data_IF_405949343239
#
_entry.id   IF_405949343239
#
_cell.length_a   1.000
_cell.length_b   1.000
_cell.length_c   1.000
_cell.angle_alpha   90.00
_cell.angle_beta   90.00
_cell.angle_gamma   90.00
#
_symmetry.space_group_name_H-M   'P 1'
#
loop_
_entity.id
_entity.type
_entity.pdbx_description
1 polymer ?
#
# COMPACT_ATOMS: atom_id res chain seq x y z
N UNK A 1 -0.53 2.43 16.22
CA UNK A 1 -1.10 3.12 14.52
C UNK A 1 -0.46 3.59 13.60
N UNK A 2 0.37 3.03 12.59
CA UNK A 2 1.12 3.96 11.75
C UNK A 2 0.35 5.14 11.76
N UNK A 3 1.72 6.63 11.20
CA UNK A 3 0.94 7.71 11.17
C UNK A 3 2.20 8.04 9.75
N UNK A 4 2.15 8.98 8.63
CA UNK A 4 2.67 9.50 8.10
C UNK A 4 3.42 10.47 8.60
N UNK A 5 4.44 10.43 7.89
CA UNK A 5 5.58 11.79 8.39
C UNK A 5 5.51 13.08 8.38
N UNK A 6 4.68 12.98 7.14
CA UNK A 6 4.60 14.45 7.10
C UNK A 6 2.89 13.96 6.18
N UNK A 7 1.76 14.90 6.66
CA UNK A 7 0.47 15.37 5.99
C UNK A 7 0.13 15.36 4.96
N UNK A 8 -0.67 14.45 4.13
CA UNK A 8 -0.84 14.21 2.97
C UNK A 8 -2.10 15.09 2.26
N UNK A 9 -1.39 15.95 1.84
CA UNK A 9 -2.34 17.07 1.16
C UNK A 9 -2.72 16.65 -0.43
N UNK A 10 -4.34 15.83 -0.78
CA UNK A 10 -4.27 16.00 -2.15
C UNK A 10 -5.67 16.65 -1.96
N UNK A 11 -5.46 17.60 -3.53
CA UNK A 11 -6.55 18.25 -3.92
C UNK A 11 -7.08 19.21 -2.44
N UNK A 12 -6.27 20.03 -2.10
CA UNK A 12 -6.63 20.57 -1.01
C UNK A 12 -7.47 19.98 0.37
N UNK A 13 -7.08 18.63 0.43
CA UNK A 13 -7.54 18.08 1.30
C UNK A 13 -7.04 17.04 2.54
N UNK A 14 -6.11 17.38 3.46
CA UNK A 14 -5.67 16.30 4.65
C UNK A 14 -6.15 14.80 4.22
N UNK A 15 -5.58 13.93 4.20
CA UNK A 15 -6.03 12.61 4.25
C UNK A 15 -5.58 12.25 5.81
N UNK A 16 -6.76 11.29 5.99
CA UNK A 16 -6.32 10.65 7.02
C UNK A 16 -5.26 9.55 7.27
N UNK A 17 -4.80 9.34 8.59
CA UNK A 17 -4.12 7.88 8.50
C UNK A 17 -4.24 6.69 7.58
N UNK A 18 -5.63 6.38 7.94
CA UNK A 18 -6.24 5.10 6.76
C UNK A 18 -5.58 5.41 4.98
N UNK A 19 -6.39 6.66 5.15
CA UNK A 19 -6.07 7.49 3.62
C UNK A 19 -4.52 7.24 2.80
N UNK A 20 -3.84 7.89 4.16
CA UNK A 20 -2.26 8.01 3.46
C UNK A 20 -1.70 6.46 3.64
N UNK A 21 -2.00 5.40 4.55
CA UNK A 21 -1.46 4.06 4.50
C UNK A 21 -1.56 4.03 3.16
N UNK A 22 -3.04 3.90 2.71
CA UNK A 22 -3.81 2.95 1.34
C UNK A 22 -2.96 3.74 0.50
N UNK A 23 -2.71 5.26 0.52
CA UNK A 23 -1.80 5.77 -0.34
C UNK A 23 -0.65 5.29 -0.86
N UNK A 24 0.26 5.51 0.39
CA UNK A 24 1.62 5.15 0.02
C UNK A 24 1.86 3.17 -0.08
N UNK A 25 1.06 2.63 0.39
CA UNK A 25 1.00 1.26 0.01
C UNK A 25 0.66 1.08 -1.23
N UNK A 26 -0.26 1.95 -2.05
CA UNK A 26 -0.57 1.61 -3.27
C UNK A 26 0.87 2.27 -4.77
N UNK A 27 1.02 3.38 -4.06
CA UNK A 27 2.16 4.55 -4.65
C UNK A 27 3.49 3.33 -5.03
N UNK A 28 3.45 2.25 -4.01
CA UNK A 28 4.99 1.64 -4.03
C UNK A 28 4.85 0.21 -4.41
N UNK A 29 3.48 0.00 -4.40
CA UNK A 29 2.95 -1.43 -5.14
C UNK A 29 2.94 -0.92 -6.49
N UNK A 30 2.38 -0.12 -6.91
CA UNK A 30 2.50 0.66 -8.39
C UNK A 30 3.37 0.53 -9.42
N UNK A 31 4.95 1.00 -8.26
CA UNK A 31 6.36 0.75 -8.77
C UNK A 31 7.45 -0.05 -9.29
N UNK A 32 6.90 -1.01 -8.16
CA UNK A 32 7.24 -2.21 -8.57
C UNK A 32 6.91 -3.29 -9.15
N UNK A 33 5.23 -2.59 -9.96
CA UNK A 33 4.55 -3.75 -11.11
C UNK A 33 5.12 -2.34 -12.59
N UNK A 34 6.05 -1.32 -12.26
CA UNK A 34 6.18 -0.57 -13.44
C UNK A 34 4.59 0.16 -13.89
N UNK A 35 3.91 0.31 -13.13
CA UNK A 35 2.30 0.75 -13.49
C UNK A 35 1.49 -0.39 -13.73
N UNK A 36 1.70 -1.60 -14.38
CA UNK A 36 0.99 -2.49 -14.68
C UNK A 36 0.72 -3.20 -13.64
N UNK A 37 -0.10 -2.56 -12.85
CA UNK A 37 -0.96 -3.59 -11.68
C UNK A 37 -2.49 -3.01 -12.23
N UNK A 38 -3.09 -3.80 -11.84
CA UNK A 38 -4.70 -3.84 -11.93
C UNK A 38 -5.53 -3.46 -10.94
N UNK A 39 -6.38 -2.39 -10.86
CA UNK A 39 -6.98 -1.80 -10.22
C UNK A 39 -7.60 -2.77 -8.75
N UNK A 40 -8.22 -4.04 -9.46
CA UNK A 40 -9.16 -5.27 -8.44
C UNK A 40 -7.92 -5.58 -7.93
N UNK A 41 -6.99 -6.13 -8.21
CA UNK A 41 -5.66 -6.60 -7.34
C UNK A 41 -5.38 -6.08 -6.25
N UNK A 42 -4.82 -4.96 -6.42
CA UNK A 42 -4.73 -3.74 -5.93
C UNK A 42 -5.40 -3.29 -4.92
N UNK A 43 -6.84 -3.37 -4.85
CA UNK A 43 -8.05 -3.29 -3.94
C UNK A 43 -7.72 -4.37 -3.23
N UNK A 44 -8.06 -5.34 -3.45
CA UNK A 44 -8.23 -6.90 -3.19
C UNK A 44 -6.91 -7.08 -2.19
N UNK A 45 -5.54 -6.27 -2.18
CA UNK A 45 -4.49 -6.58 -1.67
C UNK A 45 -4.80 -5.73 -0.28
N UNK A 46 -4.83 -4.51 -0.87
CA UNK A 46 -5.28 -3.47 0.58
C UNK A 46 -6.59 -4.19 1.29
N UNK A 47 -7.79 -4.82 1.52
CA UNK A 47 -8.54 -4.89 2.10
C UNK A 47 -8.35 -6.18 2.36
N UNK A 48 -7.10 -7.06 2.00
CA UNK A 48 -6.43 -8.22 2.74
C UNK A 48 -5.37 -7.77 3.72
N UNK A 49 -4.49 -6.79 3.45
CA UNK A 49 -3.80 -6.27 4.42
C UNK A 49 -3.93 -5.08 5.79
N UNK A 50 -4.29 -4.46 4.42
CA UNK A 50 -4.85 -3.15 5.96
C UNK A 50 -5.21 -3.42 7.05
N UNK A 51 -6.62 -4.43 7.29
CA UNK A 51 -6.76 -4.89 8.79
C UNK A 51 -5.68 -5.76 9.78
N UNK A 52 -4.43 -5.78 9.37
CA UNK A 52 -3.15 -6.97 9.71
C UNK A 52 -2.46 -5.96 9.75
N UNK A 53 -2.18 -5.26 9.15
CA UNK A 53 -0.71 -4.55 9.00
C UNK A 53 -0.59 -2.55 9.25
N UNK A 54 -2.13 -2.65 9.53
CA UNK A 54 -2.05 -1.24 9.51
C UNK A 54 -0.92 0.05 9.82
N UNK A 55 -0.65 -0.91 11.58
CA UNK A 55 0.48 -0.48 12.36
C UNK A 55 1.74 -0.42 11.91
N UNK A 56 2.29 -0.78 10.68
CA UNK A 56 3.18 -1.28 10.06
C UNK A 56 3.38 -0.09 8.80
N UNK A 57 4.96 -0.03 8.70
CA UNK A 57 4.95 0.34 7.15
C UNK A 57 4.50 -0.12 6.27
N UNK A 58 3.19 1.37 5.38
CA UNK A 58 2.56 0.64 3.99
C UNK A 58 3.98 0.36 2.98
N UNK A 59 5.08 0.96 2.95
CA UNK A 59 6.03 0.51 1.80
C UNK A 59 6.63 -0.96 2.34
N UNK A 60 6.71 -1.04 3.43
CA UNK A 60 7.18 -2.40 3.91
C UNK A 60 6.31 -3.43 3.34
N UNK A 61 5.08 -3.51 3.58
CA UNK A 61 3.82 -4.47 3.66
C UNK A 61 3.82 -4.38 2.08
N UNK A 62 3.71 -3.46 1.08
CA UNK A 62 4.02 -3.10 0.05
C UNK A 62 4.68 -4.53 -0.95
N UNK A 63 5.97 -4.18 -0.40
CA UNK A 63 7.06 -4.71 -0.94
C UNK A 63 6.84 -6.82 -0.41
N UNK A 64 6.48 -6.79 0.45
CA UNK A 64 6.03 -8.11 1.36
C UNK A 64 4.90 -8.89 0.48
N UNK A 65 3.72 -7.94 0.07
CA UNK A 65 3.01 -9.04 -0.60
C UNK A 65 3.29 -8.73 -2.13
N UNK A 66 4.13 -8.11 -2.72
CA UNK A 66 5.03 -8.16 -4.03
C UNK A 66 6.01 -9.38 -4.34
N UNK A 67 6.60 -9.55 -3.05
CA UNK A 67 7.16 -10.69 -2.27
C UNK A 67 6.66 -12.08 -2.58
N UNK A 68 5.78 -12.29 -1.92
CA UNK A 68 4.78 -13.33 -1.87
C UNK A 68 3.89 -13.30 -3.36
N UNK A 69 3.68 -12.92 -4.20
CA UNK A 69 3.12 -12.82 -5.22
C UNK A 69 4.34 -13.53 -6.64
N UNK A 70 5.07 -12.91 -6.54
CA UNK A 70 6.29 -13.40 -7.10
C UNK A 70 7.41 -14.64 -6.78
N UNK A 71 6.86 -15.11 -5.76
CA UNK A 71 7.64 -16.48 -5.30
C UNK A 71 7.63 -17.39 -5.98
N UNK A 72 8.47 -17.94 -7.00
CA UNK A 72 7.71 -19.31 -7.74
C UNK A 72 8.40 -20.54 -6.55
N UNK A 73 7.67 -21.10 -6.22
CA UNK A 73 8.23 -22.40 -5.64
C UNK A 73 9.19 -23.55 -6.87
N UNK A 74 10.03 -23.39 -6.39
CA UNK A 74 10.78 -24.65 -7.28
C UNK A 74 10.15 -25.99 -7.31
#
# INVERSE_FOLDING_TARGET
MWKPASPFLIAGRTLTDQEAWRHEFSDEFYKLYEGAVDSDLLTMLYNTMHPRAFNDDPRHVARLAHAVLTYERP
#
